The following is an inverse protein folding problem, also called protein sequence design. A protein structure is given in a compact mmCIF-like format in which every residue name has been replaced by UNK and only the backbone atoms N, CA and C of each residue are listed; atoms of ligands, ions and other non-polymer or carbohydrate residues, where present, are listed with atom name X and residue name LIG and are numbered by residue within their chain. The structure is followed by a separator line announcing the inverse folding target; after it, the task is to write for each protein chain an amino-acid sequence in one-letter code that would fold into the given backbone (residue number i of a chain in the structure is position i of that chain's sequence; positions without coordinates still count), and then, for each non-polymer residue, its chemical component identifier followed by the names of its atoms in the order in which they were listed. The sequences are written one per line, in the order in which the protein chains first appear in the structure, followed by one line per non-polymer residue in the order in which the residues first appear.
data_IF_824882254551
#
_entry.id   IF_824882254551
#
_cell.length_a   1.000
_cell.length_b   1.000
_cell.length_c   1.000
_cell.angle_alpha   90.00
_cell.angle_beta   90.00
_cell.angle_gamma   90.00
#
_symmetry.space_group_name_H-M   'P 1'
#
loop_
_entity.id
_entity.type
_entity.pdbx_description
1 polymer ?
#
# COMPACT_ATOMS: atom_id res chain seq x y z
N UNK A 1 -8.77 28.15 15.24
CA UNK A 1 -7.32 27.77 15.44
C UNK A 1 -7.31 26.53 15.77
N UNK A 2 -7.45 25.72 17.10
CA UNK A 2 -7.73 24.53 17.69
C UNK A 2 -8.41 23.29 16.36
N UNK A 3 -9.36 23.48 15.82
CA UNK A 3 -9.45 22.72 14.87
C UNK A 3 -8.30 22.35 13.54
N UNK A 4 -8.02 23.42 13.31
CA UNK A 4 -6.51 23.50 12.31
C UNK A 4 -5.59 22.83 12.60
N UNK A 5 -4.97 23.19 13.98
CA UNK A 5 -4.01 22.53 14.86
C UNK A 5 -4.16 20.84 14.80
N UNK A 6 -5.16 20.78 15.13
CA UNK A 6 -5.78 19.51 15.25
C UNK A 6 -5.44 18.65 13.78
N UNK A 7 -5.99 18.86 12.83
CA UNK A 7 -5.67 18.56 10.91
C UNK A 7 -4.60 18.43 11.04
N UNK A 8 -3.63 19.34 10.96
CA UNK A 8 -1.98 19.50 10.72
C UNK A 8 -1.42 18.45 11.76
N UNK A 9 -2.12 18.05 12.62
CA UNK A 9 -1.25 16.77 13.74
C UNK A 9 -1.70 15.69 13.05
N UNK A 10 -3.08 14.93 12.49
CA UNK A 10 -3.40 13.89 11.66
C UNK A 10 -2.78 13.80 10.81
N UNK A 11 -2.30 15.12 10.08
CA UNK A 11 -1.97 15.17 8.34
C UNK A 11 -0.16 14.30 8.76
N UNK A 12 -0.01 15.36 9.75
CA UNK A 12 1.50 14.97 9.68
C UNK A 12 1.85 13.03 10.52
N UNK A 13 1.30 12.79 11.36
CA UNK A 13 1.20 11.23 11.72
C UNK A 13 0.51 10.25 10.21
N UNK A 14 -0.01 10.83 9.33
CA UNK A 14 -0.05 10.16 8.49
C UNK A 14 1.00 10.25 7.58
N UNK A 15 1.64 10.88 7.48
CA UNK A 15 2.82 11.43 6.42
C UNK A 15 4.27 10.04 7.07
N UNK A 16 4.07 10.07 8.35
CA UNK A 16 5.14 8.82 9.32
C UNK A 16 5.03 7.45 8.53
N UNK A 17 3.38 7.00 8.22
CA UNK A 17 3.65 6.00 8.21
C UNK A 17 2.81 5.36 6.64
N UNK A 18 3.51 6.88 5.57
CA UNK A 18 2.67 6.46 4.37
C UNK A 18 4.03 5.49 3.45
N UNK A 19 2.98 4.36 3.30
CA UNK A 19 3.53 3.05 2.65
C UNK A 19 4.88 3.61 1.50
N UNK A 20 4.91 4.95 0.90
CA UNK A 20 5.77 5.25 -0.23
C UNK A 20 7.03 5.57 0.37
N UNK A 21 7.14 5.55 1.99
CA UNK A 21 8.34 6.31 2.38
C UNK A 21 9.32 4.51 2.31
N UNK A 22 8.70 3.39 2.72
CA UNK A 22 9.71 2.36 3.17
C UNK A 22 10.04 2.07 1.81
N UNK A 23 11.57 1.33 2.57
CA UNK A 23 11.75 0.58 1.26
C UNK A 23 11.33 -0.64 0.40
N UNK A 24 10.65 -1.21 1.44
CA UNK A 24 9.97 -2.99 1.03
C UNK A 24 9.05 -2.57 -0.33
N UNK A 25 8.44 -1.69 -0.34
CA UNK A 25 6.94 -0.94 -1.09
C UNK A 25 7.97 -0.35 -2.85
N UNK A 26 8.75 0.07 -2.23
CA UNK A 26 9.78 0.24 -3.57
C UNK A 26 9.71 -0.67 -4.87
N UNK A 27 9.32 -1.52 -5.27
CA UNK A 27 9.81 -2.72 -6.30
C UNK A 27 10.54 -2.37 -7.13
N UNK A 28 9.89 -1.80 -8.29
CA UNK A 28 10.55 -0.93 -9.04
C UNK A 28 11.78 0.00 -9.06
N UNK A 29 12.08 1.05 -8.01
CA UNK A 29 13.19 2.02 -7.58
C UNK A 29 14.12 0.98 -6.95
N UNK A 30 13.83 0.07 -6.13
CA UNK A 30 14.82 -1.01 -5.65
C UNK A 30 15.29 -1.58 -6.65
N UNK A 31 14.56 -2.43 -7.91
CA UNK A 31 15.32 -3.20 -9.07
C UNK A 31 15.84 -2.29 -9.76
N UNK A 32 15.91 -0.69 -10.07
CA UNK A 32 16.87 -0.23 -10.55
C UNK A 32 18.32 0.10 -9.87
N UNK A 33 17.96 0.73 -8.41
CA UNK A 33 18.77 0.35 -7.59
C UNK A 33 19.99 -0.54 -7.48
N UNK A 34 19.47 -1.87 -7.92
CA UNK A 34 20.08 -2.90 -7.90
C UNK A 34 20.82 -3.24 -9.52
N UNK A 35 20.55 -2.74 -10.43
CA UNK A 35 21.03 -2.94 -11.89
C UNK A 35 21.79 -2.12 -12.11
N UNK A 36 21.75 -0.68 -11.24
CA UNK A 36 22.47 0.29 -11.67
C UNK A 36 23.19 0.82 -10.56
N UNK A 37 24.41 0.22 -10.33
CA UNK A 37 25.08 0.47 -8.86
C UNK A 37 26.54 1.52 -9.71
N UNK A 38 26.38 2.31 -9.89
CA UNK A 38 27.57 3.08 -10.55
C UNK A 38 28.63 3.36 -8.99
N UNK A 39 30.14 2.25 -9.43
CA UNK A 39 30.54 2.09 -8.48
C UNK A 39 31.79 3.75 -8.35
N UNK A 40 31.69 4.34 -9.49
CA UNK A 40 32.60 5.43 -9.21
C UNK A 40 31.43 6.91 -9.69
N UNK A 41 32.23 7.62 -8.33
CA UNK A 41 31.34 9.36 -9.04
C UNK A 41 31.47 10.04 -9.98
N UNK A 42 32.16 9.78 -11.65
CA UNK A 42 32.46 10.08 -12.57
C UNK A 42 31.40 9.57 -12.64
N UNK A 43 30.90 8.38 -12.68
CA UNK A 43 30.07 7.34 -13.52
C UNK A 43 28.31 8.07 -13.03
N UNK A 44 28.27 8.23 -11.77
CA UNK A 44 27.37 8.87 -10.82
C UNK A 44 26.77 10.17 -11.84
N UNK A 45 27.68 11.06 -12.10
CA UNK A 45 27.58 12.14 -12.57
C UNK A 45 27.17 12.28 -14.02
N UNK A 46 27.64 11.69 -14.86
CA UNK A 46 27.58 11.24 -16.15
C UNK A 46 25.92 10.50 -16.39
N UNK A 47 25.85 9.63 -15.73
CA UNK A 47 24.41 9.17 -15.53
C UNK A 47 23.05 9.66 -14.47
N UNK A 48 23.46 10.67 -13.65
CA UNK A 48 22.42 11.57 -13.41
C UNK A 48 21.50 12.05 -14.00
N UNK A 49 21.73 12.49 -15.37
CA UNK A 49 20.54 13.29 -16.41
C UNK A 49 19.96 12.44 -17.05
N UNK A 50 19.98 10.97 -16.64
CA UNK A 50 18.80 9.77 -17.28
C UNK A 50 18.22 9.42 -16.19
N UNK A 51 19.43 9.09 -15.14
CA UNK A 51 19.01 8.36 -13.82
C UNK A 51 17.83 8.76 -12.84
N UNK A 52 17.86 10.05 -12.64
CA UNK A 52 16.78 11.13 -11.66
C UNK A 52 15.67 10.93 -12.44
N UNK A 53 15.93 11.15 -13.51
CA UNK A 53 14.24 11.24 -14.30
C UNK A 53 13.81 10.03 -14.25
N UNK A 54 14.55 8.68 -14.55
CA UNK A 54 14.18 7.65 -14.54
C UNK A 54 13.61 7.16 -12.94
N UNK A 55 14.41 7.45 -12.03
CA UNK A 55 14.43 7.13 -10.85
C UNK A 55 13.19 7.94 -9.80
N UNK A 56 12.75 8.78 -10.30
CA UNK A 56 11.54 10.00 -10.20
C UNK A 56 9.88 8.79 -10.63
N UNK A 57 10.09 8.56 -12.14
CA UNK A 57 9.73 7.92 -12.62
C UNK A 57 9.09 6.65 -12.31
N UNK A 58 9.67 5.97 -11.59
CA UNK A 58 9.77 4.76 -10.70
C UNK A 58 9.14 5.05 -9.39
N UNK A 59 9.24 5.92 -8.51
CA UNK A 59 8.90 5.97 -7.35
C UNK A 59 7.63 6.78 -7.43
N UNK A 60 6.93 7.07 -8.60
CA UNK A 60 5.60 7.62 -9.05
C UNK A 60 4.96 6.15 -9.25
N UNK A 61 5.85 4.98 -10.26
CA UNK A 61 5.17 4.18 -10.68
C UNK A 61 4.74 3.56 -9.19
N UNK A 62 5.74 3.16 -8.36
CA UNK A 62 5.63 2.23 -7.45
C UNK A 62 4.68 2.72 -6.13
N UNK A 63 4.17 4.48 -6.58
CA UNK A 63 3.61 4.69 -5.25
C UNK A 63 2.04 4.44 -5.82
N UNK A 64 1.92 4.48 -7.05
CA UNK A 64 0.63 4.68 -7.66
C UNK A 64 0.04 3.68 -8.32
N UNK A 65 0.87 2.82 -8.91
CA UNK A 65 0.27 1.69 -9.42
C UNK A 65 1.52 0.09 -8.73
N UNK A 66 2.06 -0.09 -8.88
CA UNK A 66 2.93 -1.59 -8.12
C UNK A 66 2.52 -1.62 -7.07
N UNK A 67 2.48 -1.02 -5.91
CA UNK A 67 2.56 -1.00 -4.76
C UNK A 67 0.75 -1.74 -4.25
N UNK A 68 -0.17 -0.40 -4.59
CA UNK A 68 -1.15 -0.46 -4.51
C UNK A 68 -2.03 -2.18 -5.12
N UNK A 69 -1.14 -2.37 -6.75
CA UNK A 69 -1.51 -3.59 -6.78
C UNK A 69 -0.89 -4.76 -6.20
N UNK A 70 0.54 -4.39 -5.82
CA UNK A 70 0.65 -5.85 -4.59
C UNK A 70 -0.03 -6.22 -3.41
N UNK A 71 -0.61 -5.22 -2.86
CA UNK A 71 -1.27 -5.35 -1.84
C UNK A 71 -2.71 -5.74 -1.73
N UNK A 72 -3.13 -6.33 -3.35
CA UNK A 72 -4.61 -6.59 -3.28
C UNK A 72 -4.57 -7.89 -2.52
N UNK A 73 -3.63 -8.73 -2.81
CA UNK A 73 -3.74 -10.62 -2.24
C UNK A 73 -3.80 -10.44 -0.61
N UNK A 74 -3.06 -9.45 -0.08
CA UNK A 74 -3.29 -9.81 1.34
C UNK A 74 -4.84 -8.71 2.13
N UNK A 75 -5.22 -7.53 1.05
CA UNK A 75 -6.50 -6.84 1.47
C UNK A 75 -7.51 -8.16 1.13
N UNK A 76 -7.31 -8.69 0.35
CA UNK A 76 -8.23 -10.25 -0.33
C UNK A 76 -7.73 -11.16 1.40
N UNK A 77 -7.25 -11.54 1.81
CA UNK A 77 -6.78 -12.28 2.71
C UNK A 77 -7.42 -12.10 3.86
N UNK A 78 -7.24 -10.62 4.14
CA UNK A 78 -7.64 -10.10 5.29
C UNK A 78 -9.39 -10.25 5.37
N UNK A 79 -9.98 -9.94 4.26
CA UNK A 79 -11.05 -9.35 3.99
C UNK A 79 -11.75 -10.84 4.11
N UNK A 80 -11.35 -12.14 4.18
CA UNK A 80 -11.33 -13.61 4.23
C UNK A 80 -11.25 -13.82 5.20
N UNK A 81 -10.05 -13.78 6.19
CA UNK A 81 -10.35 -13.82 8.18
C UNK A 81 -11.45 -13.14 8.61
N UNK A 82 -11.69 -12.11 8.15
CA UNK A 82 -12.67 -10.95 8.90
C UNK A 82 -13.84 -11.18 8.82
N UNK A 83 -14.58 -12.04 7.48
CA UNK A 83 -15.83 -11.89 6.98
C UNK A 83 -16.20 -14.06 6.82
N UNK A 84 -15.18 -14.25 6.93
CA UNK A 84 -15.11 -15.67 6.09
C UNK A 84 -14.74 -17.21 7.79
N UNK A 85 -13.41 -16.39 7.73
CA UNK A 85 -12.73 -17.48 8.09
C UNK A 85 -12.93 -18.42 9.40
N UNK A 86 -13.61 -17.83 10.38
CA UNK A 86 -14.09 -17.77 11.16
C UNK A 86 -15.68 -17.90 11.73
N UNK A 87 -16.34 -18.43 11.25
CA UNK A 87 -18.11 -18.58 11.13
C UNK A 87 -18.53 -18.54 13.08
N UNK A 88 -19.07 -18.13 13.16
CA UNK A 88 -19.62 -18.09 14.82
C UNK A 88 -21.39 -18.79 14.66
N UNK A 89 -21.43 -19.45 15.21
CA UNK A 89 -22.48 -19.75 15.27
C UNK A 89 -23.25 -21.14 14.29
N UNK A 90 -24.55 -21.42 14.44
CA UNK A 90 -24.76 -23.05 13.78
C UNK A 90 -25.08 -23.02 12.21
N UNK A 91 -25.29 -23.72 11.57
CA UNK A 91 -25.67 -23.36 9.96
C UNK A 91 -26.67 -22.99 9.11
N UNK A 92 -27.61 -23.24 9.89
CA UNK A 92 -28.44 -22.17 9.52
C UNK A 92 -28.52 -21.02 9.83
N UNK A 93 -27.79 -20.03 10.99
CA UNK A 93 -27.43 -19.40 11.41
C UNK A 93 -26.67 -18.45 9.72
N UNK A 94 -25.37 -19.35 9.76
CA UNK A 94 -24.68 -18.76 8.73
C UNK A 94 -25.44 -18.80 7.08
N UNK A 95 -26.07 -19.44 7.12
CA UNK A 95 -26.80 -19.46 5.76
C UNK A 95 -27.64 -18.25 5.49
N UNK A 96 -28.13 -18.03 6.88
CA UNK A 96 -29.21 -16.34 6.97
C UNK A 96 -28.26 -15.17 6.65
N UNK A 97 -26.75 -15.42 7.05
CA UNK A 97 -26.21 -14.18 7.04
C UNK A 97 -25.02 -14.40 6.09
N UNK A 98 -25.57 -15.40 4.97
CA UNK A 98 -24.64 -15.36 3.90
C UNK A 98 -24.86 -14.35 3.23
N UNK A 99 -25.56 -13.67 2.49
CA UNK A 99 -26.14 -12.85 1.61
C UNK A 99 -25.36 -11.06 2.51
N UNK A 100 -25.96 -11.20 3.66
CA UNK A 100 -25.02 -9.95 4.68
C UNK A 100 -23.25 -9.79 4.63
N UNK A 101 -22.85 -10.99 4.41
CA UNK A 101 -21.69 -11.41 4.05
C UNK A 101 -21.14 -10.80 3.06
N UNK A 102 -21.57 -11.67 1.92
CA UNK A 102 -20.94 -11.11 0.26
C UNK A 102 -21.66 -9.68 0.33
N UNK A 103 -21.91 -9.17 1.01
CA UNK A 103 -22.68 -7.66 0.60
C UNK A 103 -21.46 -6.64 1.30
N UNK A 104 -21.01 -6.98 2.71
CA UNK A 104 -19.95 -6.42 3.41
C UNK A 104 -18.89 -6.63 2.55
N UNK A 105 -18.38 -8.00 2.37
CA UNK A 105 -17.01 -8.37 1.69
C UNK A 105 -16.19 -7.15 0.79
N UNK A 106 -16.88 -6.85 -0.37
CA UNK A 106 -16.26 -5.81 -1.04
C UNK A 106 -16.05 -4.34 -0.20
N UNK A 107 -16.69 -3.92 0.97
CA UNK A 107 -16.58 -3.15 1.82
C UNK A 107 -14.80 -3.03 2.97
N UNK A 108 -15.09 -4.23 3.49
CA UNK A 108 -13.92 -4.88 3.81
C UNK A 108 -13.03 -4.81 3.26
N UNK A 109 -12.86 -5.63 1.93
CA UNK A 109 -12.18 -5.21 0.97
C UNK A 109 -11.12 -3.63 1.03
N UNK A 110 -12.19 -3.03 0.31
CA UNK A 110 -11.96 -1.46 0.16
C UNK A 110 -11.19 -0.80 1.32
N UNK A 111 -11.79 -1.12 2.64
CA UNK A 111 -10.85 -0.66 3.75
C UNK A 111 -9.75 -1.13 4.08
N UNK A 112 -9.60 -2.61 3.74
CA UNK A 112 -7.79 -3.07 3.73
C UNK A 112 -7.09 -2.45 2.76
N UNK A 113 -7.61 -2.67 1.55
CA UNK A 113 -6.91 -2.24 0.19
C UNK A 113 -6.47 -0.76 0.13
N UNK A 114 -7.16 0.35 0.77
CA UNK A 114 -6.56 1.56 0.57
C UNK A 114 -6.31 1.55 2.15
N UNK A 115 -6.22 1.28 3.15
CA UNK A 115 -5.42 0.70 4.31
C UNK A 115 -3.89 0.79 3.92
N UNK A 116 -3.53 -0.44 2.77
CA UNK A 116 -2.33 -1.17 2.88
C UNK A 116 -1.98 -0.27 1.49
N UNK A 117 -2.75 -0.03 1.16
CA UNK A 117 -1.79 1.30 -0.22
C UNK A 117 -1.82 2.53 0.21
N UNK A 118 -1.89 3.33 1.13
CA UNK A 118 -1.95 4.20 1.74
C UNK A 118 -0.91 4.09 2.67
N UNK A 119 -1.12 2.74 3.55
CA UNK A 119 -0.45 2.85 4.86
C UNK A 119 0.17 1.35 5.15
N UNK A 120 1.48 1.77 5.77
CA UNK A 120 1.70 0.03 6.11
C UNK A 120 1.28 -0.36 7.27
N UNK A 121 0.44 -1.35 7.68
CA UNK A 121 -0.47 -1.87 7.93
C UNK A 121 -0.14 -3.25 7.97
#
# INVERSE_FOLDING_TARGET
MKKVTFFIVILSLSVLSCATFQKENRILTNYLDEKVDPRSVPSKIALAPIFIPVGLTSLVLDTFIIHPISVIPDALNDTYKVVWKDPSGGVVFQTAIFLPKVAVSPIVFLASFLGRSGFDI
#
